data_IF_995672712287
#
_entry.id   IF_995672712287
#
_cell.length_a   1.000
_cell.length_b   1.000
_cell.length_c   1.000
_cell.angle_alpha   90.00
_cell.angle_beta   90.00
_cell.angle_gamma   90.00
#
_symmetry.space_group_name_H-M   'P 1'
#
loop_
_entity.id
_entity.type
_entity.pdbx_description
1 polymer ?
#
# COMPACT_ATOMS: atom_id res chain seq x y z
N UNK A 1 -4.06 -1.04 -5.77
CA UNK A 1 -3.35 0.34 -5.49
C UNK A 1 -2.72 0.40 -7.11
N UNK A 2 -3.10 1.66 -7.65
CA UNK A 2 -2.26 2.77 -8.92
C UNK A 2 -0.95 3.00 -8.52
N UNK A 3 -0.13 3.22 -9.95
CA UNK A 3 1.52 3.23 -8.94
C UNK A 3 1.13 4.85 -8.57
N UNK A 4 0.28 6.18 -9.57
CA UNK A 4 -0.29 7.02 -9.27
C UNK A 4 -0.66 7.40 -7.59
N UNK A 5 -1.44 6.66 -6.66
CA UNK A 5 -1.99 6.12 -5.37
C UNK A 5 -0.26 5.99 -4.66
N UNK A 6 0.55 5.22 -5.01
CA UNK A 6 1.69 5.10 -4.63
C UNK A 6 2.55 5.67 -3.95
N UNK A 7 2.97 6.53 -4.95
CA UNK A 7 3.56 7.97 -5.56
C UNK A 7 3.11 8.86 -4.31
N UNK A 8 1.74 9.06 -4.32
CA UNK A 8 0.73 10.35 -3.22
C UNK A 8 1.31 9.91 -2.28
N UNK A 9 0.73 8.66 -1.63
CA UNK A 9 0.76 8.32 -0.31
C UNK A 9 2.17 8.18 0.32
N UNK A 10 3.40 7.44 -0.35
CA UNK A 10 4.42 8.10 -0.37
C UNK A 10 5.26 9.54 -0.01
N UNK A 11 4.35 10.79 -0.60
CA UNK A 11 4.48 12.02 -0.67
C UNK A 11 3.50 12.79 1.01
N UNK A 12 2.80 12.20 1.18
CA UNK A 12 2.00 12.34 1.93
C UNK A 12 3.11 12.15 3.39
N UNK A 13 3.41 10.91 3.52
CA UNK A 13 3.99 10.27 4.74
C UNK A 13 5.88 10.83 4.79
N UNK A 14 6.30 11.40 3.35
CA UNK A 14 7.32 11.77 3.72
C UNK A 14 7.60 13.20 4.11
N UNK A 15 6.03 14.07 3.85
CA UNK A 15 5.86 15.63 4.38
C UNK A 15 5.40 15.19 5.50
N UNK A 16 4.95 14.20 6.37
CA UNK A 16 4.35 14.59 7.59
C UNK A 16 5.98 14.25 8.63
N UNK A 17 6.35 13.02 8.14
CA UNK A 17 8.09 13.04 8.43
C UNK A 17 8.74 14.09 8.62
N UNK A 18 8.77 15.08 7.31
CA UNK A 18 9.54 16.22 7.32
C UNK A 18 8.84 17.60 8.37
N UNK A 19 7.39 17.33 8.77
CA UNK A 19 7.12 18.35 10.26
C UNK A 19 7.60 17.47 11.09
N UNK A 20 7.63 16.80 11.50
CA UNK A 20 7.83 15.79 12.51
C UNK A 20 9.32 16.16 12.94
N UNK A 21 10.45 15.67 11.97
CA UNK A 21 11.53 16.10 11.87
C UNK A 21 12.22 17.55 12.07
N UNK A 22 11.38 18.49 11.61
CA UNK A 22 11.41 20.03 12.28
C UNK A 22 11.00 20.39 13.68
N UNK A 23 10.63 19.45 14.14
CA UNK A 23 10.68 19.48 15.62
C UNK A 23 9.34 20.85 15.75
N UNK A 24 8.75 21.07 15.15
CA UNK A 24 7.98 22.97 15.68
C UNK A 24 7.14 22.27 17.20
N UNK A 25 6.94 23.72 17.28
CA UNK A 25 5.89 23.95 19.19
C UNK A 25 4.47 23.51 18.73
N UNK A 26 4.51 22.83 19.76
CA UNK A 26 2.95 22.97 19.93
C UNK A 26 2.82 23.59 20.83
N UNK A 27 1.82 25.16 20.38
CA UNK A 27 0.97 26.37 21.29
C UNK A 27 -0.39 25.66 20.90
N UNK A 28 -1.20 25.87 22.88
CA UNK A 28 -2.37 25.79 23.11
C UNK A 28 -2.77 26.73 23.58
N UNK A 29 -3.71 27.43 23.19
CA UNK A 29 -4.26 28.42 23.56
C UNK A 29 -5.88 28.38 23.36
N UNK A 30 -6.58 28.89 24.73
CA UNK A 30 -7.99 29.32 24.92
C UNK A 30 -8.72 30.81 23.95
N UNK A 31 -8.99 30.97 22.81
CA UNK A 31 -9.44 32.02 22.20
C UNK A 31 -11.19 32.43 21.75
N UNK A 32 -11.77 33.11 21.73
CA UNK A 32 -13.11 33.51 21.21
C UNK A 32 -13.10 32.76 19.64
N UNK A 33 -14.26 32.14 19.55
CA UNK A 33 -14.28 31.22 18.47
C UNK A 33 -14.17 31.96 17.31
N UNK A 34 -14.65 33.40 16.96
CA UNK A 34 -14.42 34.14 15.73
C UNK A 34 -13.12 34.47 15.31
N UNK A 35 -11.94 34.31 16.33
CA UNK A 35 -10.80 34.65 16.63
C UNK A 35 -9.97 33.68 15.73
N UNK A 36 -10.35 32.57 16.29
CA UNK A 36 -9.80 31.40 16.00
C UNK A 36 -10.36 31.30 14.65
N UNK A 37 -11.53 31.38 14.17
CA UNK A 37 -12.20 31.47 12.44
C UNK A 37 -11.07 32.03 11.72
N UNK A 38 -10.48 33.33 12.14
CA UNK A 38 -9.75 34.00 11.67
C UNK A 38 -8.52 34.06 11.33
N UNK A 39 -8.11 33.28 12.59
CA UNK A 39 -6.84 32.51 12.18
C UNK A 39 -6.27 31.37 11.41
N UNK A 40 -7.63 30.69 11.10
CA UNK A 40 -8.02 29.70 9.71
C UNK A 40 -7.80 28.60 10.55
N UNK A 41 -7.92 28.69 11.79
CA UNK A 41 -8.11 27.43 12.17
C UNK A 41 -8.68 26.18 11.80
N UNK A 42 -8.45 24.96 11.74
CA UNK A 42 -9.70 23.90 10.64
C UNK A 42 -10.30 23.92 12.04
N UNK A 43 -12.30 23.54 11.49
CA UNK A 43 -12.65 22.86 12.66
C UNK A 43 -13.07 21.50 12.25
N UNK A 44 -13.72 20.78 12.95
CA UNK A 44 -14.07 19.52 11.82
C UNK A 44 -15.53 19.99 12.15
N UNK A 45 -16.13 19.11 11.36
CA UNK A 45 -17.60 19.25 10.73
C UNK A 45 -18.62 18.96 12.11
N UNK A 46 -19.52 20.01 12.65
CA UNK A 46 -20.69 19.25 13.06
C UNK A 46 -20.47 19.33 14.60
N UNK A 47 -19.80 20.29 15.13
CA UNK A 47 -19.55 20.18 16.67
C UNK A 47 -20.07 21.53 17.36
N UNK A 48 -21.53 21.90 17.98
CA UNK A 48 -21.83 23.52 18.57
C UNK A 48 -20.20 23.37 19.62
N UNK A 49 -19.64 24.25 19.04
CA UNK A 49 -18.33 25.53 19.76
C UNK A 49 -19.21 26.23 20.68
N UNK A 50 -18.51 26.35 21.92
CA UNK A 50 -18.45 27.20 22.57
C UNK A 50 -18.11 28.58 22.34
N UNK A 51 -18.30 29.67 22.73
CA UNK A 51 -18.01 31.34 22.48
C UNK A 51 -16.61 31.52 22.93
N UNK A 52 -15.53 30.50 23.76
CA UNK A 52 -14.43 30.06 23.93
C UNK A 52 -13.68 28.54 23.40
N UNK A 53 -12.69 28.48 22.45
CA UNK A 53 -12.39 27.62 22.14
C UNK A 53 -10.68 27.15 22.14
N UNK A 54 -10.66 25.84 22.49
CA UNK A 54 -8.90 25.71 22.46
C UNK A 54 -8.02 25.29 21.05
N UNK A 55 -7.57 26.64 20.24
CA UNK A 55 -6.71 26.19 19.54
C UNK A 55 -5.44 25.64 19.74
N UNK A 56 -4.82 24.88 18.98
CA UNK A 56 -3.62 24.25 18.77
C UNK A 56 -2.96 24.36 17.41
N UNK A 57 -2.08 24.72 17.94
CA UNK A 57 -1.50 25.19 16.67
C UNK A 57 0.26 24.32 16.55
N UNK A 58 1.02 24.21 15.30
CA UNK A 58 1.89 23.43 15.41
C UNK A 58 2.69 24.20 14.00
N UNK A 59 3.24 25.21 14.24
CA UNK A 59 4.01 26.23 13.83
C UNK A 59 2.72 26.65 12.84
N UNK A 60 3.63 26.48 10.95
CA UNK A 60 3.09 27.41 10.25
C UNK A 60 2.28 26.24 8.93
N UNK A 61 2.26 25.06 9.86
CA UNK A 61 1.96 23.66 9.24
C UNK A 61 0.41 23.26 9.49
N UNK A 62 -0.13 23.75 10.75
CA UNK A 62 -1.34 23.30 11.06
C UNK A 62 -2.19 24.44 12.04
N UNK A 63 -3.13 24.64 12.27
CA UNK A 63 -3.81 25.32 13.15
C UNK A 63 -5.64 24.32 13.32
N UNK A 64 -5.93 24.01 13.93
CA UNK A 64 -6.83 23.35 14.28
C UNK A 64 -7.49 23.67 15.50
N UNK A 65 -8.81 23.16 16.11
CA UNK A 65 -9.60 23.10 16.84
C UNK A 65 -9.62 21.81 17.95
N UNK A 66 -9.00 21.56 19.24
CA UNK A 66 -8.64 20.42 19.80
C UNK A 66 -9.29 20.47 21.49
N UNK A 67 -10.02 19.59 22.10
CA UNK A 67 -9.81 19.22 23.01
C UNK A 67 -8.95 18.57 23.76
N UNK A 68 -8.36 17.51 22.81
CA UNK A 68 -7.27 16.54 23.48
C UNK A 68 -6.13 16.65 23.98
N UNK A 69 -5.55 15.33 24.59
CA UNK A 69 -4.22 15.82 24.95
C UNK A 69 -2.97 15.89 23.71
N UNK A 70 -1.99 16.94 23.73
CA UNK A 70 -1.11 16.78 22.51
C UNK A 70 0.18 17.03 23.58
N UNK A 71 1.06 16.33 22.61
CA UNK A 71 2.49 16.90 22.81
C UNK A 71 3.31 17.99 22.75
N UNK A 72 4.24 18.46 23.70
CA UNK A 72 5.10 19.60 23.47
C UNK A 72 5.33 20.20 22.03
N UNK A 73 6.14 19.32 21.13
CA UNK A 73 6.57 19.29 19.78
C UNK A 73 6.42 17.97 18.65
N UNK A 74 6.15 18.61 17.79
CA UNK A 74 5.63 17.80 16.73
C UNK A 74 7.09 16.93 17.19
N UNK A 75 8.34 16.99 17.09
CA UNK A 75 9.40 16.12 17.24
C UNK A 75 9.42 14.88 18.29
N UNK A 76 8.51 14.84 19.51
CA UNK A 76 8.03 13.99 20.32
C UNK A 76 7.22 12.65 19.76
N UNK A 77 6.34 13.12 18.82
CA UNK A 77 5.75 12.05 17.78
C UNK A 77 6.49 10.89 17.23
N UNK A 78 7.61 11.48 16.81
CA UNK A 78 8.89 10.54 16.53
C UNK A 78 8.66 10.07 14.97
N UNK A 79 8.60 8.92 14.67
CA UNK A 79 8.12 8.15 13.44
C UNK A 79 7.01 8.39 13.01
N UNK A 80 6.26 8.45 11.29
CA UNK A 80 5.24 8.55 11.37
C UNK A 80 5.22 7.64 10.09
N UNK A 81 4.15 6.26 10.04
CA UNK A 81 3.93 5.42 8.82
C UNK A 81 2.96 5.07 8.38
N UNK A 82 2.56 5.49 7.28
CA UNK A 82 1.29 5.51 6.52
C UNK A 82 0.57 3.80 6.28
N UNK A 83 -0.20 3.20 7.05
CA UNK A 83 -0.32 1.74 7.31
C UNK A 83 -1.61 1.70 5.72
N UNK A 84 -2.39 2.07 6.05
CA UNK A 84 -3.35 2.22 4.63
C UNK A 84 -3.96 3.26 4.01
N UNK A 85 -4.80 3.58 2.96
CA UNK A 85 -5.92 4.10 2.62
C UNK A 85 -6.86 3.04 1.64
N UNK A 86 -8.31 3.84 2.10
CA UNK A 86 -9.19 3.28 1.34
C UNK A 86 -10.31 4.48 1.11
N UNK A 87 -11.00 4.23 0.37
CA UNK A 87 -12.08 4.82 -0.45
C UNK A 87 -13.38 5.04 0.52
N UNK A 88 -13.94 5.52 1.21
CA UNK A 88 -15.17 5.88 2.01
C UNK A 88 -16.30 6.61 1.79
N UNK A 89 -16.27 6.94 0.15
CA UNK A 89 -17.41 7.17 -0.63
C UNK A 89 -16.52 8.23 -1.66
N UNK A 90 -17.65 9.48 -2.54
CA UNK A 90 -17.34 10.02 -3.77
C UNK A 90 -16.45 10.72 -3.07
N UNK A 91 -15.25 11.16 -3.24
CA UNK A 91 -14.21 12.29 -2.74
C UNK A 91 -13.80 12.24 -1.55
N UNK A 92 -14.02 10.98 -0.88
CA UNK A 92 -13.63 10.52 0.60
C UNK A 92 -12.80 9.65 0.73
N UNK A 93 -11.50 9.91 1.06
CA UNK A 93 -10.33 9.25 1.48
C UNK A 93 -10.42 8.67 3.09
N UNK A 94 -9.86 8.04 3.21
CA UNK A 94 -9.31 7.82 5.08
C UNK A 94 -8.16 7.06 4.67
N UNK A 95 -6.91 7.56 5.60
CA UNK A 95 -5.58 7.31 5.59
C UNK A 95 -5.44 6.82 6.91
N UNK A 96 -4.97 5.71 6.89
CA UNK A 96 -4.37 5.42 8.23
C UNK A 96 -3.48 5.20 8.72
N UNK A 97 -2.74 5.90 9.83
CA UNK A 97 -1.44 6.08 9.87
C UNK A 97 -0.88 5.02 11.38
N UNK A 98 0.17 5.03 11.39
CA UNK A 98 0.56 4.68 13.04
C UNK A 98 1.56 5.78 13.21
N UNK A 99 2.50 6.19 14.45
CA UNK A 99 3.69 6.88 15.08
C UNK A 99 4.49 6.30 15.68
N UNK A 100 5.44 6.78 16.36
CA UNK A 100 6.56 6.47 17.25
C UNK A 100 6.50 4.83 17.60
N UNK A 101 6.77 3.99 18.67
CA UNK A 101 6.47 2.86 18.64
C UNK A 101 5.57 1.69 18.05
N UNK A 102 4.60 2.45 17.42
CA UNK A 102 3.91 1.82 16.74
C UNK A 102 4.06 1.65 14.95
N UNK A 103 4.62 2.32 14.68
CA UNK A 103 5.36 2.82 13.34
C UNK A 103 6.46 2.27 13.23
N UNK A 104 7.55 2.13 14.27
CA UNK A 104 8.40 0.99 14.20
C UNK A 104 7.84 -0.16 14.29
N UNK A 105 7.15 -0.67 15.10
CA UNK A 105 6.87 -2.06 14.91
C UNK A 105 6.20 -2.52 13.62
N UNK A 106 5.62 -1.52 12.86
CA UNK A 106 4.79 -1.29 11.52
C UNK A 106 6.14 -1.83 10.93
N UNK A 107 7.53 -1.29 10.67
CA UNK A 107 8.55 -1.39 9.62
C UNK A 107 9.17 -2.79 10.47
N UNK A 108 9.05 -3.37 11.82
CA UNK A 108 9.41 -4.55 12.02
C UNK A 108 8.93 -5.70 11.37
N UNK A 109 7.85 -5.32 11.85
CA UNK A 109 6.53 -6.73 10.68
C UNK A 109 6.95 -7.25 9.69
N UNK A 110 6.93 -5.65 8.92
CA UNK A 110 7.23 -5.53 7.57
C UNK A 110 8.80 -6.47 7.01
N UNK A 111 10.05 -6.03 7.68
CA UNK A 111 11.09 -6.51 7.67
C UNK A 111 10.70 -8.00 7.99
N UNK A 112 10.41 -8.62 8.76
CA UNK A 112 10.62 -9.98 9.37
C UNK A 112 9.27 -10.53 8.03
N UNK A 113 8.31 -10.22 7.59
CA UNK A 113 7.49 -10.71 6.20
C UNK A 113 8.67 -10.83 5.30
N UNK A 114 9.05 -9.83 4.81
CA UNK A 114 9.88 -9.70 3.85
C UNK A 114 11.51 -10.70 4.23
N UNK A 115 12.11 -11.08 5.03
CA UNK A 115 13.10 -11.57 5.71
C UNK A 115 12.09 -13.47 5.74
N UNK A 116 11.18 -13.68 5.74
CA UNK A 116 10.36 -14.45 5.57
C UNK A 116 9.92 -15.40 4.40
N UNK A 117 9.43 -14.60 3.44
CA UNK A 117 9.31 -14.56 2.05
C UNK A 117 11.13 -15.28 1.36
N UNK A 118 11.83 -14.79 1.67
CA UNK A 118 13.32 -14.41 1.03
C UNK A 118 13.58 -16.00 1.77
N UNK A 119 13.53 -16.53 2.62
CA UNK A 119 13.80 -18.06 3.58
C UNK A 119 13.12 -19.19 3.23
N UNK A 120 11.55 -18.45 2.19
CA UNK A 120 10.62 -19.62 1.86
C UNK A 120 11.17 -19.91 0.33
N UNK A 121 11.44 -18.74 -0.23
CA UNK A 121 11.96 -18.78 -1.78
C UNK A 121 14.00 -19.53 -1.45
N UNK A 122 14.27 -19.64 -0.60
CA UNK A 122 15.82 -19.87 -0.57
C UNK A 122 16.55 -19.19 -1.37
N UNK A 123 16.47 -17.75 -1.15
CA UNK A 123 17.06 -16.64 -1.78
C UNK A 123 18.22 -16.25 -1.22
N UNK A 124 19.25 -16.13 -2.13
CA UNK A 124 20.54 -15.81 -2.02
C UNK A 124 20.64 -14.53 -1.75
N UNK A 125 21.57 -13.10 -0.70
CA UNK A 125 21.33 -12.03 -0.61
C UNK A 125 21.93 -11.33 -2.06
N UNK A 126 22.42 -12.15 -2.68
CA UNK A 126 22.78 -11.34 -4.10
C UNK A 126 21.67 -11.66 -5.30
N UNK A 127 20.72 -12.44 -5.07
CA UNK A 127 18.66 -12.48 -5.63
C UNK A 127 18.43 -11.37 -4.63
N UNK A 128 17.56 -10.62 -6.10
CA UNK A 128 15.94 -9.53 -4.79
C UNK A 128 15.02 -10.45 -5.52
N UNK A 129 13.93 -10.21 -4.22
CA UNK A 129 12.60 -10.97 -4.78
C UNK A 129 12.23 -10.90 -5.88
N UNK A 130 11.78 -9.68 -6.55
CA UNK A 130 11.51 -9.40 -7.89
C UNK A 130 12.54 -10.33 -8.93
N UNK A 131 13.42 -10.70 -9.20
CA UNK A 131 14.38 -11.88 -9.81
C UNK A 131 13.79 -12.73 -9.38
N UNK A 132 13.60 -13.32 -8.48
CA UNK A 132 12.82 -15.38 -8.43
C UNK A 132 11.62 -15.14 -8.65
N UNK A 133 10.89 -14.21 -8.70
CA UNK A 133 9.51 -13.65 -9.12
C UNK A 133 9.54 -14.13 -10.36
N UNK A 134 10.03 -12.93 -10.90
CA UNK A 134 10.28 -12.87 -12.67
C UNK A 134 10.84 -14.23 -13.16
N UNK A 135 12.12 -15.29 -12.35
CA UNK A 135 12.03 -16.32 -12.87
C UNK A 135 10.91 -17.57 -12.62
N UNK A 136 10.15 -17.53 -11.50
CA UNK A 136 9.21 -19.04 -11.25
C UNK A 136 7.97 -18.69 -12.43
N UNK A 137 7.89 -16.80 -12.57
CA UNK A 137 6.90 -16.49 -13.68
C UNK A 137 7.37 -17.49 -14.95
N UNK A 138 8.44 -17.20 -15.54
CA UNK A 138 9.17 -17.83 -16.62
C UNK A 138 8.96 -19.37 -16.52
N UNK A 139 9.39 -19.79 -15.47
CA UNK A 139 9.21 -21.57 -15.59
C UNK A 139 7.50 -21.65 -15.47
N UNK A 140 7.04 -21.23 -14.98
CA UNK A 140 5.33 -21.43 -15.02
C UNK A 140 5.04 -21.32 -16.32
N UNK A 141 5.65 -20.36 -17.11
CA UNK A 141 4.78 -20.30 -18.36
C UNK A 141 5.68 -21.64 -19.52
N UNK A 142 6.84 -21.85 -19.32
CA UNK A 142 7.32 -22.71 -20.01
C UNK A 142 6.75 -24.39 -19.75
N UNK A 143 6.81 -24.10 -18.24
CA UNK A 143 6.20 -25.56 -18.43
C UNK A 143 4.46 -25.71 -18.33
N UNK A 144 3.70 -24.44 -18.45
CA UNK A 144 2.42 -25.02 -18.88
C UNK A 144 2.08 -24.94 -20.78
N UNK A 145 3.37 -24.94 -21.46
CA UNK A 145 3.71 -25.05 -22.52
C UNK A 145 3.99 -26.42 -23.31
N UNK A 146 4.90 -26.96 -21.86
CA UNK A 146 5.35 -28.57 -21.97
C UNK A 146 4.42 -29.10 -21.88
N UNK A 147 3.54 -29.10 -20.74
CA UNK A 147 2.09 -29.74 -20.77
C UNK A 147 1.20 -29.39 -21.92
N UNK A 148 0.91 -28.60 -22.18
CA UNK A 148 -0.05 -28.59 -23.73
C UNK A 148 0.79 -29.43 -25.02
N UNK A 149 1.66 -29.35 -25.12
CA UNK A 149 2.56 -30.18 -25.89
C UNK A 149 2.44 -31.38 -25.24
N UNK A 150 2.83 -31.70 -24.24
CA UNK A 150 2.61 -33.47 -24.15
C UNK A 150 1.48 -34.09 -23.86
N UNK A 151 0.25 -33.58 -23.88
CA UNK A 151 -1.09 -33.90 -23.53
C UNK A 151 -1.20 -33.90 -25.11
N UNK A 152 -0.79 -33.38 -26.37
CA UNK A 152 -1.61 -33.49 -27.48
C UNK A 152 -0.38 -34.40 -28.17
N UNK A 153 0.50 -34.65 -27.53
CA UNK A 153 1.52 -35.72 -27.80
C UNK A 153 0.75 -37.07 -27.13
N UNK A 154 0.39 -37.23 -25.96
CA UNK A 154 -0.51 -38.63 -25.32
C UNK A 154 -1.06 -38.84 -26.48
N UNK A 155 -2.27 -37.91 -26.45
CA UNK A 155 -3.57 -37.73 -27.39
C UNK A 155 -3.52 -38.86 -28.49
N UNK A 156 -2.54 -38.18 -29.36
CA UNK A 156 -2.01 -39.11 -30.64
C UNK A 156 -1.44 -40.17 -30.50
N UNK A 157 -0.83 -41.04 -29.71
CA UNK A 157 0.01 -42.03 -29.10
C UNK A 157 -1.07 -43.56 -28.72
N UNK A 158 -2.14 -42.59 -27.55
CA UNK A 158 -3.81 -43.58 -27.54
C UNK A 158 -4.40 -43.88 -28.70
N UNK A 159 -4.86 -42.75 -29.69
CA UNK A 159 -5.32 -43.56 -30.72
C UNK A 159 -4.89 -44.15 -31.37
N UNK A 160 -4.89 -45.54 -31.39
CA UNK A 160 -4.93 -46.58 -32.53
C UNK A 160 -5.88 -46.94 -33.58
N UNK A 161 -6.01 -45.39 -34.66
CA UNK A 161 -6.61 -45.68 -35.79
C UNK A 161 -5.30 -45.38 -37.01
N UNK A 162 -5.32 -45.92 -37.65
CA UNK A 162 -4.61 -46.14 -38.59
C UNK A 162 -4.63 -45.31 -39.81
N UNK A 163 -4.98 -44.08 -39.84
CA UNK A 163 -4.76 -42.81 -40.46
C UNK A 163 -5.29 -41.70 -39.79
N UNK A 164 -4.00 -40.95 -39.08
CA UNK A 164 -4.12 -39.78 -38.68
C UNK A 164 -3.45 -38.84 -39.70
N UNK A 165 -3.79 -38.19 -40.67
CA UNK A 165 -2.92 -37.13 -40.99
C UNK A 165 -2.56 -36.17 -40.55
N UNK A 166 -2.03 -35.94 -39.27
CA UNK A 166 -1.81 -34.66 -38.86
C UNK A 166 -1.19 -33.27 -39.63
N UNK A 167 -2.47 -32.72 -40.16
CA UNK A 167 -2.28 -31.70 -41.08
C UNK A 167 -3.00 -31.08 -40.63
N UNK A 168 -2.02 -29.84 -39.21
CA UNK A 168 -2.47 -28.53 -39.12
C UNK A 168 -1.84 -28.09 -37.78
N UNK A 169 -0.29 -27.55 -37.50
CA UNK A 169 0.18 -27.19 -35.92
C UNK A 169 -1.18 -26.02 -35.57
N UNK A 170 -1.89 -25.56 -36.25
CA UNK A 170 -2.75 -24.49 -35.35
C UNK A 170 -4.32 -24.68 -36.03
N UNK A 171 -4.70 -26.06 -35.84
CA UNK A 171 -6.53 -25.87 -35.98
C UNK A 171 -6.46 -26.52 -34.60
N UNK A 172 -7.44 -25.63 -33.96
CA UNK A 172 -7.70 -26.47 -32.41
C UNK A 172 -9.05 -27.31 -32.87
N UNK A 173 -9.26 -27.77 -33.88
CA UNK A 173 -10.85 -28.49 -34.29
C UNK A 173 -10.40 -30.04 -34.17
N UNK A 174 -11.17 -30.48 -33.58
CA UNK A 174 -11.15 -32.11 -33.34
C UNK A 174 -12.35 -32.20 -34.15
N UNK A 175 -12.12 -32.57 -35.49
CA UNK A 175 -13.49 -33.41 -36.23
C UNK A 175 -13.89 -34.55 -36.33
N UNK A 176 -15.06 -34.82 -34.68
CA UNK A 176 -15.39 -36.18 -34.60
C UNK A 176 -16.17 -36.96 -35.96
N UNK A 177 -15.27 -37.80 -36.49
CA UNK A 177 -16.17 -38.50 -38.05
C UNK A 177 -16.51 -39.48 -37.28
N UNK A 178 -17.61 -40.15 -37.08
CA UNK A 178 -18.18 -41.03 -36.73
C UNK A 178 -17.59 -42.48 -37.46
#
# INVERSE_FOLDING_TARGET
MTNSQICKDKQIEDQLNAWIAASLPIITEEKPLEEAKAMGAMALFSENYGDVVRVVSMGDVSIELCGGTHATGTGEIGLFKLISEESVGSGVRRITGKTSKGALEAYQAYEQEVSDLRDTLHLTPQKTLKMRIDEMVEEMKDLEEKYAKNDFRNYCSSSTKPHCECTDKRSRTIILVD
#
